data_IF_994602198668
#
_entry.id   IF_994602198668
#
_cell.length_a   1.000
_cell.length_b   1.000
_cell.length_c   1.000
_cell.angle_alpha   90.00
_cell.angle_beta   90.00
_cell.angle_gamma   90.00
#
_symmetry.space_group_name_H-M   'P 1'
#
loop_
_entity.id
_entity.type
_entity.pdbx_description
1 polymer ?
#
# COMPACT_ATOMS: atom_id res chain seq x y z
N UNK A 1 7.69 -21.12 -26.41
CA UNK A 1 7.28 -21.14 -25.33
C UNK A 1 5.88 -20.21 -25.52
N UNK A 2 5.10 -20.60 -24.94
CA UNK A 2 4.18 -20.01 -24.77
C UNK A 2 3.87 -18.59 -23.98
N UNK A 3 3.38 -17.81 -24.47
CA UNK A 3 3.95 -16.33 -23.70
C UNK A 3 3.01 -16.45 -22.67
N UNK A 4 3.06 -16.02 -21.50
CA UNK A 4 2.84 -15.57 -20.59
C UNK A 4 1.68 -14.47 -20.21
N UNK A 5 0.55 -14.25 -19.86
CA UNK A 5 0.04 -13.16 -19.49
C UNK A 5 0.00 -12.55 -17.85
N UNK A 6 -0.06 -11.51 -17.47
CA UNK A 6 0.47 -10.77 -16.42
C UNK A 6 -1.06 -9.98 -16.12
N UNK A 7 -1.84 -10.34 -15.49
CA UNK A 7 -3.13 -9.95 -14.50
C UNK A 7 -2.82 -8.85 -13.69
N UNK A 8 -2.74 -8.09 -13.93
CA UNK A 8 -2.94 -6.62 -12.70
C UNK A 8 -4.56 -6.19 -12.19
N UNK A 9 -4.28 -6.50 -10.91
CA UNK A 9 -5.47 -6.32 -10.72
C UNK A 9 -5.45 -5.46 -9.10
N UNK A 10 -6.38 -4.58 -8.63
CA UNK A 10 -6.62 -3.92 -7.86
C UNK A 10 -7.07 -4.17 -6.61
N UNK A 11 -6.96 -4.70 -5.26
CA UNK A 11 -7.38 -5.27 -4.25
C UNK A 11 -9.01 -4.63 -3.50
N UNK A 12 -9.24 -3.80 -3.29
CA UNK A 12 -10.26 -3.22 -2.72
C UNK A 12 -11.29 -2.81 -3.98
N UNK A 13 -12.53 -3.48 -3.15
CA UNK A 13 -13.69 -3.31 -4.42
C UNK A 13 -13.86 -3.82 -5.32
N UNK A 14 -12.53 -4.29 -5.50
CA UNK A 14 -11.93 -4.90 -7.35
C UNK A 14 -11.99 -6.73 -6.92
N UNK A 15 -11.10 -7.15 -5.61
CA UNK A 15 -11.32 -8.78 -5.80
C UNK A 15 -11.69 -8.97 -3.96
N UNK A 16 -11.52 -8.27 -3.28
CA UNK A 16 -11.24 -8.23 -2.18
C UNK A 16 -13.01 -6.56 -1.60
N UNK A 17 -13.95 -7.18 -1.14
CA UNK A 17 -15.28 -6.70 -0.97
C UNK A 17 -15.67 -6.31 0.64
N UNK A 18 -16.11 -5.45 0.97
CA UNK A 18 -16.62 -5.61 2.46
C UNK A 18 -18.00 -4.84 2.16
N UNK A 19 -18.52 -5.62 3.74
CA UNK A 19 -20.00 -5.49 3.96
C UNK A 19 -20.11 -5.53 5.02
N UNK A 20 -20.59 -4.05 5.96
CA UNK A 20 -21.18 -4.62 6.94
C UNK A 20 -20.00 -4.61 8.01
N UNK A 21 -18.58 -3.98 7.77
CA UNK A 21 -17.64 -4.21 7.96
C UNK A 21 -16.93 -5.29 8.41
N UNK A 22 -17.55 -6.41 7.32
CA UNK A 22 -16.60 -7.78 6.96
C UNK A 22 -16.18 -7.53 5.82
N UNK A 23 -15.00 -8.03 5.88
CA UNK A 23 -14.28 -8.50 4.61
C UNK A 23 -14.08 -10.05 3.84
N UNK A 24 -14.58 -9.94 2.53
CA UNK A 24 -15.03 -11.21 1.76
C UNK A 24 -14.47 -10.82 0.24
N UNK A 25 -14.05 -12.18 -0.22
CA UNK A 25 -13.80 -12.46 -1.50
C UNK A 25 -15.29 -13.03 -2.23
N UNK A 26 -15.45 -12.91 -3.54
CA UNK A 26 -16.19 -13.69 -4.31
C UNK A 26 -15.68 -14.60 -4.65
N UNK A 27 -16.17 -15.82 -4.39
CA UNK A 27 -15.68 -17.45 -4.67
C UNK A 27 -15.44 -17.90 -6.20
N UNK A 28 -16.20 -17.33 -7.56
CA UNK A 28 -16.12 -16.68 -8.72
C UNK A 28 -14.82 -16.36 -8.81
N UNK A 29 -14.45 -15.45 -8.13
CA UNK A 29 -13.31 -14.78 -8.91
C UNK A 29 -12.11 -15.04 -8.00
N UNK A 30 -11.98 -15.65 -7.34
CA UNK A 30 -10.63 -16.62 -6.45
C UNK A 30 -10.68 -17.56 -7.51
N UNK A 31 -11.74 -18.26 -8.14
CA UNK A 31 -11.16 -19.89 -8.95
C UNK A 31 -11.28 -19.33 -10.31
N UNK A 32 -11.80 -18.20 -10.66
CA UNK A 32 -11.41 -16.96 -12.39
C UNK A 32 -9.47 -17.05 -11.66
N UNK A 33 -9.23 -16.67 -11.10
CA UNK A 33 -7.60 -15.88 -10.78
C UNK A 33 -6.46 -17.59 -10.78
N UNK A 34 -7.40 -18.11 -10.10
CA UNK A 34 -6.81 -19.91 -10.04
C UNK A 34 -6.42 -20.39 -11.13
N UNK A 35 -7.66 -20.64 -11.99
CA UNK A 35 -7.71 -21.11 -13.67
C UNK A 35 -6.17 -20.35 -14.14
N UNK A 36 -6.28 -18.94 -14.53
CA UNK A 36 -6.05 -18.15 -14.53
C UNK A 36 -4.42 -18.33 -14.57
N UNK A 37 -3.94 -18.91 -13.32
CA UNK A 37 -2.72 -19.37 -12.94
C UNK A 37 -2.51 -20.49 -13.29
N UNK A 38 -3.48 -21.07 -13.26
CA UNK A 38 -3.15 -22.89 -14.12
C UNK A 38 -2.32 -23.29 -14.99
N UNK A 39 -3.03 -22.03 -16.31
CA UNK A 39 -2.22 -22.41 -17.26
C UNK A 39 -1.22 -21.36 -17.46
N UNK A 40 -0.67 -21.16 -16.80
CA UNK A 40 1.28 -20.85 -16.55
C UNK A 40 0.99 -18.92 -16.74
N UNK A 41 -0.32 -18.17 -16.50
CA UNK A 41 -0.37 -17.02 -16.42
C UNK A 41 0.37 -16.52 -14.82
N UNK A 42 0.54 -14.88 -14.93
CA UNK A 42 0.74 -13.88 -13.69
C UNK A 42 0.00 -13.12 -12.93
N UNK A 43 -0.51 -13.54 -11.89
CA UNK A 43 -1.56 -12.86 -10.97
C UNK A 43 -0.66 -11.37 -10.13
N UNK A 44 -0.37 -10.44 -10.22
CA UNK A 44 -0.08 -9.13 -9.25
C UNK A 44 -0.93 -7.81 -9.00
N UNK A 45 -1.33 -8.51 -7.33
CA UNK A 45 -1.96 -7.73 -6.47
C UNK A 45 -1.31 -6.59 -6.85
N UNK A 46 -1.99 -5.05 -7.24
CA UNK A 46 -1.47 -3.90 -6.83
C UNK A 46 -2.13 -2.71 -6.14
N UNK A 47 -2.02 -2.75 -5.16
CA UNK A 47 -2.92 -1.76 -4.02
C UNK A 47 -2.02 -0.54 -3.38
N UNK A 48 -3.01 0.27 -2.88
CA UNK A 48 -2.14 1.08 -1.81
C UNK A 48 -1.66 0.83 -0.55
N UNK A 49 -2.17 -0.49 -0.09
CA UNK A 49 -2.21 -0.96 0.78
C UNK A 49 -0.75 -1.21 1.35
N UNK A 50 0.00 -1.11 2.36
CA UNK A 50 1.00 -1.67 3.02
C UNK A 50 1.00 -3.11 2.81
N UNK A 51 2.44 -3.78 2.47
CA UNK A 51 2.53 -5.13 2.26
C UNK A 51 1.77 -6.40 3.16
N UNK A 52 1.87 -5.84 4.65
CA UNK A 52 1.28 -7.00 5.57
C UNK A 52 -0.10 -6.77 5.55
N UNK A 53 -1.00 -5.76 4.88
CA UNK A 53 -2.03 -5.42 5.15
C UNK A 53 -2.66 -6.23 3.57
N UNK A 54 -1.87 -6.78 2.16
CA UNK A 54 -2.00 -7.03 1.07
C UNK A 54 -1.96 -8.50 1.52
N UNK A 55 -0.61 -8.86 2.34
CA UNK A 55 -0.69 -10.65 2.68
C UNK A 55 -1.71 -11.40 3.58
N UNK A 56 -2.26 -10.29 4.57
CA UNK A 56 -3.40 -10.73 5.42
C UNK A 56 -4.60 -11.36 5.13
N UNK A 57 -5.41 -10.49 4.26
CA UNK A 57 -6.28 -11.00 3.76
C UNK A 57 -6.68 -11.87 2.75
N UNK A 58 -5.39 -12.30 2.28
CA UNK A 58 -5.14 -13.19 0.75
C UNK A 58 -5.14 -14.41 1.62
N UNK A 59 -4.31 -14.54 2.74
CA UNK A 59 -3.77 -16.04 3.25
C UNK A 59 -4.73 -16.88 3.25
N UNK A 60 -4.68 -18.04 3.01
CA UNK A 60 -5.33 -19.22 2.75
C UNK A 60 -6.53 -18.91 1.24
N UNK A 61 -6.76 -17.87 0.99
CA UNK A 61 -7.08 -18.27 -0.65
C UNK A 61 -7.09 -17.87 -1.84
N UNK A 62 -6.38 -16.82 -1.79
CA UNK A 62 -5.19 -16.62 -2.83
C UNK A 62 -3.65 -16.29 -2.54
N UNK A 63 -2.96 -16.89 -3.29
CA UNK A 63 -1.47 -16.67 -3.64
C UNK A 63 -0.93 -15.63 -4.42
N UNK A 64 -1.07 -14.47 -4.93
CA UNK A 64 -0.60 -13.54 -6.18
C UNK A 64 1.21 -14.28 -6.35
N UNK A 65 1.28 -14.24 -7.84
CA UNK A 65 2.59 -14.01 -8.13
C UNK A 65 3.95 -12.93 -7.28
N UNK A 66 3.02 -12.17 -7.45
CA UNK A 66 3.84 -10.59 -7.42
C UNK A 66 2.69 -10.01 -6.45
N UNK A 67 3.82 -8.42 -5.72
CA UNK A 67 2.77 -7.75 -4.90
C UNK A 67 3.07 -6.42 -5.15
N UNK A 68 2.43 -5.53 -5.70
CA UNK A 68 2.61 -4.19 -6.02
C UNK A 68 2.56 -3.17 -4.55
N UNK A 69 3.05 -3.11 -2.95
CA UNK A 69 2.15 -2.47 -2.39
C UNK A 69 2.79 -1.00 -1.98
N UNK A 70 2.29 -0.45 -1.07
CA UNK A 70 2.29 1.28 -0.83
C UNK A 70 2.82 2.10 -2.27
N UNK A 71 1.34 2.14 -2.99
CA UNK A 71 1.37 2.81 -3.97
C UNK A 71 2.58 3.22 -4.69
N UNK A 72 3.01 1.28 -5.24
CA UNK A 72 4.42 1.16 -5.60
C UNK A 72 5.43 1.25 -5.01
N UNK A 73 5.79 1.55 -3.68
CA UNK A 73 6.78 1.91 -2.61
C UNK A 73 7.49 0.67 -2.70
N UNK A 74 7.10 -0.53 -2.61
CA UNK A 74 7.63 -2.07 -2.88
C UNK A 74 6.98 -2.76 -4.04
N UNK A 75 7.46 -3.37 -4.41
CA UNK A 75 7.41 -4.86 -5.15
C UNK A 75 8.13 -6.07 -4.89
N UNK A 76 7.27 -7.06 -4.40
CA UNK A 76 7.48 -8.08 -3.60
C UNK A 76 6.96 -9.54 -4.57
N UNK A 77 7.45 -10.82 -4.21
CA UNK A 77 7.05 -12.07 -4.85
C UNK A 77 6.32 -12.49 -3.80
N UNK A 78 5.97 -13.26 -4.69
CA UNK A 78 4.60 -14.11 -3.47
C UNK A 78 5.17 -15.00 -2.01
N UNK A 79 6.75 -15.13 -2.05
CA UNK A 79 7.22 -15.35 -0.62
C UNK A 79 7.88 -14.25 0.19
N UNK A 80 7.42 -12.84 -0.13
CA UNK A 80 7.26 -11.68 0.50
C UNK A 80 9.04 -11.28 0.27
N UNK A 81 9.50 -12.03 -0.76
CA UNK A 81 11.24 -11.23 -1.00
C UNK A 81 10.57 -9.46 -1.61
N UNK A 82 11.43 -9.11 -1.23
CA UNK A 82 11.58 -7.34 -2.15
C UNK A 82 12.18 -7.99 -3.04
N UNK A 83 11.72 -7.32 -4.52
CA UNK A 83 12.27 -7.07 -5.21
C UNK A 83 12.90 -5.64 -5.58
N UNK A 84 11.90 -4.58 -5.06
CA UNK A 84 12.00 -3.33 -5.55
C UNK A 84 11.34 -2.75 -4.25
N UNK A 85 12.14 -1.36 -4.00
CA UNK A 85 11.99 -0.82 -2.86
C UNK A 85 12.45 0.64 -3.02
N UNK A 86 11.28 1.67 -2.85
CA UNK A 86 11.43 2.97 -2.91
C UNK A 86 10.99 3.40 -1.62
N UNK A 87 12.24 3.61 -0.42
CA UNK A 87 11.63 4.36 1.14
C UNK A 87 11.51 5.74 0.60
N UNK A 88 10.40 6.29 1.20
CA UNK A 88 10.52 7.69 1.77
C UNK A 88 11.54 7.82 2.84
N UNK A 89 12.21 9.31 2.82
CA UNK A 89 12.42 9.75 4.36
C UNK A 89 11.66 9.80 5.34
N UNK A 90 12.68 9.23 6.49
CA UNK A 90 12.36 9.58 7.76
C UNK A 90 12.08 11.24 7.98
N UNK A 91 13.31 11.69 7.50
CA UNK A 91 13.09 13.27 8.06
C UNK A 91 12.17 14.01 6.92
N UNK A 92 11.98 13.70 5.51
CA UNK A 92 10.64 13.93 5.23
C UNK A 92 9.48 14.27 5.92
N UNK A 93 8.96 12.65 6.37
CA UNK A 93 7.76 12.20 7.13
C UNK A 93 7.78 13.16 8.72
N UNK A 94 8.87 13.00 9.04
CA UNK A 94 8.98 13.87 10.26
C UNK A 94 8.76 15.34 10.34
N UNK A 95 8.75 15.55 9.14
CA UNK A 95 9.11 17.54 9.08
C UNK A 95 7.53 17.57 8.73
N UNK A 96 6.99 16.71 7.88
CA UNK A 96 5.33 17.19 7.84
C UNK A 96 4.50 17.03 8.87
N UNK A 97 4.57 16.22 9.53
CA UNK A 97 4.02 15.76 10.88
C UNK A 97 4.52 17.05 11.70
N UNK A 98 5.52 17.59 12.15
CA UNK A 98 5.49 18.81 12.93
C UNK A 98 5.18 19.82 12.16
N UNK A 99 4.89 19.81 10.66
CA UNK A 99 4.44 21.02 10.30
C UNK A 99 3.04 20.93 10.01
N UNK A 100 2.40 20.53 9.64
CA UNK A 100 0.78 20.21 9.64
C UNK A 100 -0.12 20.63 11.25
N UNK A 101 -0.23 19.29 11.59
CA UNK A 101 -0.40 18.91 12.81
C UNK A 101 -0.56 17.92 13.88
N UNK A 102 -0.23 18.12 15.01
CA UNK A 102 0.63 16.92 15.30
C UNK A 102 -0.51 15.58 15.75
N UNK A 103 -1.31 15.66 16.46
CA UNK A 103 -2.39 15.33 16.84
C UNK A 103 -3.21 14.39 16.25
N UNK A 104 -3.45 14.80 14.83
CA UNK A 104 -3.99 13.17 13.68
C UNK A 104 -3.31 12.12 13.34
N UNK A 105 -4.32 11.03 13.93
CA UNK A 105 -4.54 9.69 13.89
C UNK A 105 -3.50 9.28 12.38
N UNK A 106 -2.61 8.76 12.30
CA UNK A 106 -1.62 8.00 11.14
C UNK A 106 -1.54 6.74 11.33
N UNK A 107 -1.08 6.30 10.12
CA UNK A 107 -0.35 4.89 10.42
C UNK A 107 1.11 5.21 9.85
N UNK A 108 2.20 4.13 9.79
CA UNK A 108 3.44 4.69 9.45
C UNK A 108 3.63 3.00 9.12
N UNK A 109 4.29 2.31 7.39
CA UNK A 109 4.33 1.51 6.69
C UNK A 109 5.96 1.13 6.52
N UNK A 110 6.21 0.09 7.26
CA UNK A 110 7.25 -0.75 7.36
C UNK A 110 7.12 -2.02 6.07
N UNK A 111 8.21 -3.04 6.33
CA UNK A 111 8.16 -4.16 5.02
C UNK A 111 7.18 -5.25 5.90
N UNK A 112 7.07 -5.31 7.06
CA UNK A 112 6.97 -6.38 8.17
C UNK A 112 5.57 -5.84 8.49
N UNK A 113 5.72 -4.31 8.96
CA UNK A 113 4.59 -3.89 10.01
C UNK A 113 4.24 -2.55 9.82
N UNK A 114 3.11 -2.38 10.09
CA UNK A 114 2.22 -1.20 10.22
C UNK A 114 2.08 -0.78 11.67
N UNK A 115 2.54 0.93 11.90
CA UNK A 115 2.38 1.25 13.26
C UNK A 115 0.98 2.04 13.26
N UNK A 116 1.10 2.67 14.15
CA UNK A 116 -0.02 3.54 14.30
C UNK A 116 0.20 4.48 15.33
N UNK A 117 -0.21 5.59 15.12
CA UNK A 117 0.06 6.73 15.98
C UNK A 117 -0.57 7.90 16.48
N UNK A 118 -0.98 8.29 17.50
CA UNK A 118 -2.28 9.30 17.63
C UNK A 118 -3.58 8.59 17.80
N UNK A 119 -3.56 7.42 17.68
CA UNK A 119 -4.72 6.66 17.50
C UNK A 119 -5.89 6.96 18.77
N UNK A 120 -6.99 7.22 18.14
CA UNK A 120 -8.22 6.87 18.77
C UNK A 120 -9.34 5.94 18.37
N UNK A 121 -9.12 5.24 17.23
CA UNK A 121 -9.52 4.20 16.57
C UNK A 121 -9.18 2.67 16.45
N UNK A 122 -9.92 1.85 16.19
CA UNK A 122 -8.97 0.11 16.00
C UNK A 122 -8.87 0.06 14.52
N UNK A 123 -8.31 -0.43 14.44
CA UNK A 123 -8.53 -0.70 12.55
C UNK A 123 -8.72 -2.54 12.74
N UNK A 124 -9.01 -2.80 11.39
CA UNK A 124 -9.99 -3.77 11.04
C UNK A 124 -8.48 -5.02 10.69
N UNK A 125 -7.37 -4.34 10.23
CA UNK A 125 -6.16 -4.72 9.89
C UNK A 125 -5.15 -4.58 11.42
N UNK A 126 -4.23 -6.18 11.03
CA UNK A 126 -3.09 -5.51 12.34
C UNK A 126 -2.44 -4.28 12.21
N UNK A 127 -2.49 -3.88 13.33
CA UNK A 127 -0.91 -2.60 13.82
C UNK A 127 -0.85 -2.50 15.01
N UNK A 128 0.42 -2.39 15.17
CA UNK A 128 1.51 -1.49 16.51
C UNK A 128 1.23 -0.56 16.72
N UNK A 129 0.91 0.03 17.68
CA UNK A 129 0.45 1.17 18.33
C UNK A 129 2.10 1.48 18.74
N UNK A 130 2.34 3.07 18.71
CA UNK A 130 3.77 3.70 18.76
C UNK A 130 3.54 4.63 19.24
N UNK A 131 3.91 5.28 20.66
CA UNK A 131 3.87 6.65 21.29
C UNK A 131 4.28 7.84 20.59
N UNK A 132 5.57 7.44 19.04
CA UNK A 132 6.26 8.47 19.12
C UNK A 132 6.82 7.80 17.33
N UNK A 133 6.50 8.71 16.09
CA UNK A 133 7.45 8.11 15.11
C UNK A 133 8.73 7.81 15.58
N UNK A 134 9.75 8.75 15.99
CA UNK A 134 11.13 8.59 16.36
C UNK A 134 11.39 6.96 16.58
N UNK A 135 10.40 6.60 17.06
CA UNK A 135 10.69 4.73 17.72
C UNK A 135 11.21 4.57 16.29
N UNK A 136 11.02 4.73 15.14
CA UNK A 136 10.66 3.83 13.16
C UNK A 136 11.96 4.66 12.60
N UNK A 137 12.76 5.56 13.64
CA UNK A 137 14.33 6.23 12.66
C UNK A 137 15.00 5.25 12.28
N UNK A 138 15.42 4.22 12.50
CA UNK A 138 16.23 3.38 11.83
C UNK A 138 15.51 2.47 10.83
N UNK A 139 14.04 2.57 10.33
CA UNK A 139 13.21 2.10 9.88
C UNK A 139 12.89 2.31 8.16
N UNK A 140 13.33 1.71 7.55
CA UNK A 140 13.27 1.89 6.18
C UNK A 140 11.18 2.24 5.86
N UNK A 141 10.84 3.24 5.51
CA UNK A 141 9.55 3.37 5.25
C UNK A 141 8.86 3.69 4.43
N UNK A 142 7.97 3.25 3.93
CA UNK A 142 7.35 2.69 2.60
C UNK A 142 6.04 3.38 2.25
N UNK A 143 5.80 4.08 3.15
CA UNK A 143 4.50 4.80 3.25
C UNK A 143 3.66 5.36 4.59
N UNK A 144 2.62 5.88 4.28
CA UNK A 144 1.94 6.72 5.74
C UNK A 144 0.78 6.59 5.30
N UNK A 145 -0.02 6.91 6.13
CA UNK A 145 -1.43 7.45 5.79
C UNK A 145 -1.95 8.32 7.33
N UNK A 146 -2.61 9.42 6.64
CA UNK A 146 -3.64 10.21 7.81
C UNK A 146 -4.65 10.14 7.45
N UNK A 147 -5.23 9.97 8.95
CA UNK A 147 -6.86 9.57 8.81
C UNK A 147 -7.74 10.68 9.56
N UNK A 148 -8.35 11.46 8.71
CA UNK A 148 -9.28 12.65 8.85
C UNK A 148 -10.93 12.22 9.28
N UNK A 149 -10.79 13.30 9.62
CA UNK A 149 -12.66 13.70 10.03
C UNK A 149 -13.55 12.97 8.90
N UNK A 150 -13.27 13.53 7.85
CA UNK A 150 -13.75 13.93 6.30
C UNK A 150 -13.08 13.84 5.49
N UNK A 151 -13.98 13.81 4.30
CA UNK A 151 -12.78 14.51 2.91
C UNK A 151 -12.84 16.25 2.75
N UNK A 152 -13.09 16.58 3.25
CA UNK A 152 -12.62 17.99 3.62
C UNK A 152 -11.28 18.58 3.97
N UNK A 153 -11.70 17.39 4.82
CA UNK A 153 -9.90 18.39 5.64
C UNK A 153 -8.91 17.20 5.36
N UNK A 154 -8.86 15.65 4.68
CA UNK A 154 -8.46 15.07 3.70
C UNK A 154 -8.08 15.69 2.88
N UNK A 155 -8.71 16.55 1.53
CA UNK A 155 -8.34 17.38 0.67
C UNK A 155 -7.51 19.05 0.60
N UNK A 156 -7.92 18.89 2.05
CA UNK A 156 -6.94 20.39 2.87
C UNK A 156 -5.77 20.18 2.99
N UNK A 157 -5.30 19.34 3.63
CA UNK A 157 -4.15 18.64 3.73
C UNK A 157 -3.34 18.03 2.66
N UNK A 158 -4.23 17.26 1.45
CA UNK A 158 -3.52 16.85 0.03
C UNK A 158 -2.81 18.33 -0.55
N UNK A 159 -3.92 19.38 -0.43
CA UNK A 159 -3.63 20.80 -1.25
C UNK A 159 -2.59 21.52 -0.48
N UNK A 160 -2.47 21.21 0.99
CA UNK A 160 -1.41 21.60 1.79
C UNK A 160 0.31 21.43 1.04
N UNK A 161 -0.09 19.86 1.61
CA UNK A 161 1.56 19.62 0.84
C UNK A 161 1.48 19.71 -0.33
N UNK A 162 0.80 19.53 -1.52
CA UNK A 162 1.13 19.80 -2.82
C UNK A 162 1.60 21.52 -3.11
N UNK A 163 1.47 22.70 -1.87
CA UNK A 163 1.92 23.44 -2.28
C UNK A 163 3.19 23.57 -1.49
N UNK A 164 3.37 23.06 -0.77
CA UNK A 164 4.83 23.20 0.73
C UNK A 164 5.95 22.88 -0.69
N UNK A 165 6.88 22.72 0.59
CA UNK A 165 8.22 22.14 -0.12
C UNK A 165 8.42 20.75 0.26
N UNK A 166 7.94 19.86 -0.11
CA UNK A 166 7.65 18.47 0.39
C UNK A 166 7.68 17.69 -0.97
N UNK A 167 8.97 17.82 -1.64
CA UNK A 167 9.19 17.10 -2.53
C UNK A 167 9.74 15.91 -2.89
N UNK A 168 9.42 15.18 -1.69
CA UNK A 168 10.39 13.75 -1.60
C UNK A 168 8.83 12.86 -1.61
N UNK A 169 7.72 13.78 -1.26
CA UNK A 169 6.57 12.67 -0.77
C UNK A 169 5.37 13.19 -1.86
N UNK A 170 4.47 12.20 -2.48
CA UNK A 170 3.22 12.42 -3.36
C UNK A 170 1.79 11.73 -2.39
N UNK A 171 0.98 13.02 -1.77
CA UNK A 171 -0.39 12.43 -1.44
C UNK A 171 -1.12 12.10 -2.41
N UNK A 172 -2.11 10.83 -1.88
CA UNK A 172 -3.14 10.10 -2.58
C UNK A 172 -4.48 10.42 -1.59
N UNK A 173 -5.48 11.09 -1.96
CA UNK A 173 -6.59 11.43 -1.23
C UNK A 173 -7.59 10.36 -1.27
N UNK A 174 -8.08 9.36 -0.13
CA UNK A 174 -8.83 8.08 -0.61
C UNK A 174 -10.05 8.41 0.65
N UNK A 175 -10.95 8.51 0.29
CA UNK A 175 -12.29 9.50 0.88
C UNK A 175 -11.66 10.31 1.87
N UNK A 176 -11.64 9.83 3.52
CA UNK A 176 -11.17 10.52 4.06
C UNK A 176 -9.45 10.77 4.65
N UNK A 177 -9.04 9.97 4.31
CA UNK A 177 -7.75 9.14 4.35
C UNK A 177 -6.68 9.61 3.06
N UNK A 178 -5.62 10.29 3.47
CA UNK A 178 -4.40 10.64 2.70
C UNK A 178 -3.59 9.70 3.13
N UNK A 179 -3.22 9.13 2.24
CA UNK A 179 -2.13 8.19 1.94
C UNK A 179 -0.77 8.68 1.25
N UNK A 180 0.44 8.35 1.66
CA UNK A 180 1.18 9.24 1.27
C UNK A 180 2.59 8.32 1.03
N UNK A 181 3.44 8.25 -0.11
CA UNK A 181 4.60 7.49 -0.57
C UNK A 181 5.39 8.35 -1.29
N UNK A 182 6.76 7.99 -1.46
CA UNK A 182 7.16 8.44 -2.52
C UNK A 182 7.23 9.03 -3.81
N UNK A 183 7.21 10.39 -3.96
CA UNK A 183 7.07 11.22 -5.00
C UNK A 183 7.03 10.15 -6.39
N UNK A 184 8.04 9.42 -6.65
CA UNK A 184 8.66 8.77 -7.93
C UNK A 184 7.28 7.31 -7.75
N UNK A 185 6.75 7.44 -6.80
CA UNK A 185 5.43 6.07 -6.60
C UNK A 185 4.60 6.42 -7.35
N UNK A 186 4.36 5.14 -8.24
CA UNK A 186 2.58 5.46 -8.63
C UNK A 186 2.14 3.86 -9.13
N UNK A 187 0.98 3.31 -8.58
CA UNK A 187 0.25 2.51 -9.19
C UNK A 187 0.65 2.06 -10.72
N UNK A 188 0.24 3.01 -11.34
CA UNK A 188 0.45 3.12 -12.91
C UNK A 188 1.84 3.22 -13.64
N UNK A 189 3.11 3.60 -12.47
CA UNK A 189 4.01 3.40 -13.07
C UNK A 189 5.10 1.96 -12.88
N UNK A 190 4.82 1.52 -11.82
CA UNK A 190 4.94 0.08 -11.66
C UNK A 190 4.45 -0.97 -12.65
N UNK A 191 3.47 -1.16 -13.10
CA UNK A 191 3.75 -1.58 -14.72
C UNK A 191 4.63 -1.75 -15.31
N UNK A 192 4.96 -0.43 -15.64
CA UNK A 192 6.56 -0.11 -16.57
C UNK A 192 7.59 -0.65 -16.32
N UNK A 193 7.64 -0.63 -15.35
CA UNK A 193 9.27 -1.42 -14.20
C UNK A 193 9.62 -2.28 -14.72
N UNK A 194 11.35 -2.08 -15.31
CA UNK A 194 11.95 -3.32 -15.68
C UNK A 194 11.81 -4.98 -15.32
N UNK A 195 11.52 -4.53 -14.04
CA UNK A 195 11.23 -5.91 -13.52
C UNK A 195 9.95 -6.52 -13.78
N UNK A 196 8.72 -6.14 -15.03
CA UNK A 196 7.88 -6.37 -15.28
C UNK A 196 7.86 -7.29 -16.83
N UNK A 197 9.59 -6.90 -17.02
CA UNK A 197 9.95 -7.71 -18.24
C UNK A 197 10.64 -9.01 -17.57
N UNK A 198 11.52 -9.30 -16.49
CA UNK A 198 11.63 -9.91 -15.56
C UNK A 198 10.57 -11.02 -15.68
N UNK A 199 9.35 -10.93 -15.43
CA UNK A 199 8.63 -11.42 -15.19
C UNK A 199 7.89 -12.57 -15.84
N UNK A 200 8.21 -12.42 -17.37
CA UNK A 200 7.68 -12.67 -18.75
C UNK A 200 8.34 -13.88 -18.62
N UNK A 201 9.66 -13.71 -18.13
CA UNK A 201 10.54 -14.79 -18.14
C UNK A 201 10.97 -15.99 -17.47
N UNK A 202 10.24 -15.29 -16.58
CA UNK A 202 10.36 -16.44 -14.84
C UNK A 202 8.97 -17.44 -15.28
#
# INVERSE_FOLDING_TARGET
MKQKNILFTDMDGTILFSDNGKTYFKESDLDAIKEFQQRGNLIVINSGRALPWIVAPLEGYLLPDYMIAGTGSIIADSHQQILHEEPVSFTAIKKIINEYESDIPLTVHTKDNVFSCNQKKQYNLPTTPISSIDLLKTEKLYGMSFHFKDNKSAKAFADWLEKSDHQEVRAFVNIQDVDMACRDCSKGERHKHPLSETWIHA
#
